data_IF_498553167131
#
_entry.id   IF_498553167131
#
_cell.length_a   1.000
_cell.length_b   1.000
_cell.length_c   1.000
_cell.angle_alpha   90.00
_cell.angle_beta   90.00
_cell.angle_gamma   90.00
#
_symmetry.space_group_name_H-M   'P 1'
#
loop_
_entity.id
_entity.type
_entity.pdbx_description
1 polymer ?
#
# COMPACT_ATOMS: atom_id res chain seq x y z
N UNK A 1 -11.21 -9.43 -14.24
CA UNK A 1 -10.21 -8.35 -14.77
C UNK A 1 -9.41 -8.37 -12.94
N UNK A 2 -8.22 -7.97 -13.19
CA UNK A 2 -7.80 -7.23 -12.19
C UNK A 2 -8.41 -5.87 -11.68
N UNK A 3 -8.70 -5.89 -10.27
CA UNK A 3 -9.59 -5.11 -9.41
C UNK A 3 -8.29 -3.26 -9.50
N UNK A 4 -7.30 -4.13 -9.98
CA UNK A 4 -6.11 -3.24 -9.40
C UNK A 4 -5.34 -2.67 -10.90
N UNK A 5 -5.65 -0.80 -10.82
CA UNK A 5 -5.26 -0.56 -12.20
C UNK A 5 -3.56 0.56 -11.58
N UNK A 6 -2.65 0.53 -11.92
CA UNK A 6 -1.41 1.23 -11.10
C UNK A 6 -0.77 1.99 -12.20
N UNK A 7 -0.27 3.28 -11.86
CA UNK A 7 -0.49 4.31 -12.81
C UNK A 7 0.77 5.11 -12.41
N UNK A 8 1.92 5.79 -12.97
CA UNK A 8 2.80 6.92 -12.50
C UNK A 8 1.75 8.00 -12.86
N UNK A 9 1.67 9.10 -11.65
CA UNK A 9 1.39 10.39 -11.52
C UNK A 9 1.18 11.09 -12.42
N UNK A 10 2.69 11.36 -12.88
CA UNK A 10 3.36 11.69 -14.45
C UNK A 10 2.11 11.41 -16.07
N UNK A 11 1.51 10.56 -15.91
CA UNK A 11 1.20 9.51 -16.87
C UNK A 11 -1.11 9.46 -16.67
N UNK A 12 -0.77 10.40 -15.67
CA UNK A 12 -2.68 10.07 -15.47
C UNK A 12 -2.59 11.89 -16.61
N UNK A 13 -3.77 11.72 -16.93
CA UNK A 13 -4.46 13.48 -17.60
C UNK A 13 -4.85 14.01 -16.11
N UNK A 14 -4.60 15.62 -16.95
CA UNK A 14 -4.89 16.64 -15.98
C UNK A 14 -5.79 16.69 -15.31
N UNK A 15 -6.83 15.98 -15.51
CA UNK A 15 -8.32 15.92 -14.81
C UNK A 15 -7.92 14.88 -13.58
N UNK A 16 -7.65 13.91 -14.07
CA UNK A 16 -7.53 12.72 -13.55
C UNK A 16 -6.58 13.06 -12.23
N UNK A 17 -5.24 13.60 -12.12
CA UNK A 17 -4.44 13.94 -11.36
C UNK A 17 -5.36 15.15 -10.84
N UNK A 18 -6.17 16.05 -10.96
CA UNK A 18 -6.73 16.79 -10.15
C UNK A 18 -7.77 16.60 -9.13
N UNK A 19 -8.25 15.25 -9.73
CA UNK A 19 -9.56 14.85 -8.93
C UNK A 19 -9.16 13.60 -7.57
N UNK A 20 -7.71 13.38 -7.82
CA UNK A 20 -7.07 12.41 -7.16
C UNK A 20 -6.29 13.35 -5.83
N UNK A 21 -5.85 14.73 -6.18
CA UNK A 21 -4.90 15.58 -5.76
C UNK A 21 -6.19 16.08 -4.69
N UNK A 22 -7.27 16.21 -5.25
CA UNK A 22 -8.75 16.60 -4.26
C UNK A 22 -9.19 15.73 -2.98
N UNK A 23 -9.21 14.49 -3.43
CA UNK A 23 -9.66 13.38 -2.71
C UNK A 23 -8.61 13.19 -1.52
N UNK A 24 -7.09 13.26 -1.91
CA UNK A 24 -5.71 13.28 -1.32
C UNK A 24 -5.30 14.32 -0.01
N UNK A 25 -6.27 15.38 -0.80
CA UNK A 25 -5.88 16.92 0.20
C UNK A 25 -4.38 17.64 0.05
N UNK A 26 -3.85 17.23 -1.27
CA UNK A 26 -2.54 17.32 -1.52
C UNK A 26 -2.04 16.93 -2.83
N UNK A 27 -0.98 17.63 -3.11
CA UNK A 27 -0.20 17.28 -4.41
C UNK A 27 0.41 16.36 -4.71
N UNK A 28 0.42 15.77 -5.92
CA UNK A 28 0.82 14.29 -6.22
C UNK A 28 2.27 14.82 -7.19
N UNK A 29 3.60 14.14 -6.81
CA UNK A 29 4.67 14.23 -7.19
C UNK A 29 4.68 13.14 -8.78
N UNK A 30 5.29 13.49 -9.77
CA UNK A 30 5.11 13.47 -11.07
C UNK A 30 5.69 11.82 -11.13
N UNK A 31 6.76 11.32 -10.38
CA UNK A 31 6.78 10.25 -10.09
C UNK A 31 6.45 9.30 -9.33
N UNK A 32 5.54 9.89 -8.67
CA UNK A 32 4.55 9.24 -7.44
C UNK A 32 4.08 8.07 -8.07
N UNK A 33 3.49 6.67 -7.87
CA UNK A 33 3.18 5.65 -8.19
C UNK A 33 1.52 5.73 -7.52
N UNK A 34 0.57 5.99 -8.24
CA UNK A 34 -0.68 5.53 -7.66
C UNK A 34 -1.47 4.27 -7.93
N UNK A 35 -1.58 3.85 -7.17
CA UNK A 35 -2.37 2.03 -7.43
C UNK A 35 -4.09 2.31 -6.70
N UNK A 36 -4.90 2.29 -8.32
CA UNK A 36 -6.37 2.47 -7.81
C UNK A 36 -6.94 0.83 -8.22
N UNK A 37 -7.82 0.45 -6.61
CA UNK A 37 -8.43 -0.94 -6.51
C UNK A 37 -9.91 -0.54 -6.41
N UNK A 38 -10.49 -1.01 -7.76
CA UNK A 38 -11.88 -1.12 -7.49
C UNK A 38 -12.76 -2.55 -7.21
N UNK A 39 -12.70 -2.99 -5.39
CA UNK A 39 -13.61 -4.20 -5.13
C UNK A 39 -14.83 -4.10 -5.41
N UNK A 40 -15.34 -4.49 -6.06
CA UNK A 40 -16.72 -4.97 -5.71
C UNK A 40 -17.41 -5.78 -4.12
N UNK A 41 -18.34 -5.18 -3.43
CA UNK A 41 -18.90 -5.33 -2.27
C UNK A 41 -18.96 -7.02 -2.01
N UNK A 42 -18.09 -7.75 -1.22
CA UNK A 42 -18.28 -9.11 -1.12
C UNK A 42 -18.67 -9.58 0.45
N UNK A 43 -19.24 -10.57 0.42
CA UNK A 43 -19.18 -11.25 2.02
C UNK A 43 -17.94 -11.73 2.04
N UNK A 44 -17.69 -11.06 3.86
CA UNK A 44 -16.28 -11.55 4.35
C UNK A 44 -16.64 -13.30 4.52
N UNK A 45 -15.05 -13.39 4.30
CA UNK A 45 -14.99 -15.63 4.28
C UNK A 45 -15.63 -15.38 5.89
N UNK A 46 -16.11 -17.21 5.85
CA UNK A 46 -16.34 -17.39 7.02
C UNK A 46 -15.98 -18.96 7.13
N UNK A 47 -16.12 -18.98 8.49
CA UNK A 47 -15.96 -20.65 8.68
C UNK A 47 -14.03 -21.19 8.16
N UNK A 48 -14.74 -22.47 7.66
CA UNK A 48 -13.15 -22.92 6.70
C UNK A 48 -12.68 -21.78 6.31
N UNK A 49 -13.39 -21.50 4.71
CA UNK A 49 -12.69 -20.13 3.89
C UNK A 49 -12.03 -18.94 4.37
N UNK A 50 -12.56 -18.55 6.00
CA UNK A 50 -11.56 -17.90 7.14
C UNK A 50 -10.66 -18.26 7.59
N UNK A 51 -10.77 -19.46 7.62
CA UNK A 51 -9.14 -20.17 8.11
C UNK A 51 -7.96 -20.44 6.92
N UNK A 52 -8.42 -20.95 5.48
CA UNK A 52 -7.67 -20.52 4.69
C UNK A 52 -7.32 -19.17 4.57
N UNK A 53 -7.82 -18.46 4.36
CA UNK A 53 -7.59 -16.76 3.98
C UNK A 53 -6.42 -16.46 4.80
N UNK A 54 -6.70 -16.61 5.94
CA UNK A 54 -5.89 -16.24 6.99
C UNK A 54 -4.09 -17.31 7.13
N UNK A 55 -4.50 -18.56 6.28
CA UNK A 55 -3.52 -19.11 6.56
C UNK A 55 -2.04 -18.80 5.37
N UNK A 56 -2.99 -18.64 4.43
CA UNK A 56 -2.52 -17.57 3.02
C UNK A 56 -1.81 -16.44 3.47
N UNK A 57 -2.72 -15.51 3.96
CA UNK A 57 -2.06 -14.41 4.88
C UNK A 57 -1.08 -14.36 5.32
N UNK A 58 -0.86 -15.48 6.46
CA UNK A 58 0.41 -15.76 7.41
C UNK A 58 1.26 -16.17 6.25
N UNK A 59 1.32 -17.07 5.34
CA UNK A 59 2.35 -17.68 4.53
C UNK A 59 3.00 -16.62 3.59
N UNK A 60 1.92 -15.55 3.25
CA UNK A 60 2.30 -14.12 2.97
C UNK A 60 3.61 -13.52 3.19
N UNK A 61 2.93 -12.93 4.29
CA UNK A 61 4.07 -12.07 5.44
C UNK A 61 5.19 -13.14 5.82
N UNK A 62 5.26 -14.38 6.26
CA UNK A 62 6.54 -15.23 6.28
C UNK A 62 7.62 -14.96 5.47
N UNK A 63 6.95 -15.25 4.37
CA UNK A 63 7.92 -15.10 2.82
C UNK A 63 7.90 -13.84 2.39
N UNK A 64 7.40 -12.41 3.02
CA UNK A 64 7.59 -10.87 2.75
C UNK A 64 8.72 -11.22 4.06
N UNK A 65 8.53 -11.78 5.29
CA UNK A 65 9.64 -11.64 6.45
C UNK A 65 11.30 -12.46 6.07
N UNK A 66 11.12 -13.40 5.57
CA UNK A 66 12.31 -13.96 5.04
C UNK A 66 13.26 -13.53 4.24
N UNK A 67 12.49 -11.96 3.16
CA UNK A 67 13.47 -11.39 2.48
C UNK A 67 13.91 -10.21 3.15
N UNK A 68 13.13 -10.02 4.13
CA UNK A 68 13.70 -8.97 5.22
C UNK A 68 14.88 -9.14 5.85
N UNK A 69 16.14 -8.94 5.18
CA UNK A 69 17.32 -8.94 5.79
C UNK A 69 17.67 -7.91 7.17
N UNK A 70 18.80 -8.34 8.10
CA UNK A 70 19.30 -7.44 8.73
C UNK A 70 18.52 -8.01 10.54
N UNK A 71 18.83 -7.52 11.71
CA UNK A 71 18.31 -7.58 13.15
C UNK A 71 16.75 -6.95 13.12
N UNK A 72 15.95 -7.61 13.58
CA UNK A 72 14.49 -6.96 13.68
C UNK A 72 14.96 -5.75 14.13
N UNK A 73 15.66 -5.26 15.29
CA UNK A 73 15.71 -3.92 15.84
C UNK A 73 16.26 -2.98 14.78
N UNK A 74 16.77 -3.42 13.62
CA UNK A 74 17.18 -2.54 13.01
C UNK A 74 16.36 -2.06 11.97
N UNK A 75 15.16 -3.12 11.77
CA UNK A 75 13.89 -3.24 10.59
C UNK A 75 13.19 -2.15 11.25
N UNK A 76 12.86 -2.28 12.59
CA UNK A 76 11.79 -1.34 13.28
C UNK A 76 12.55 0.16 13.98
N UNK A 77 13.42 -0.17 14.17
CA UNK A 77 14.40 1.55 13.87
C UNK A 77 14.24 2.24 12.39
N UNK A 78 14.27 1.81 11.32
CA UNK A 78 13.82 2.33 10.31
C UNK A 78 12.16 2.39 9.93
N UNK A 79 11.20 1.71 9.87
CA UNK A 79 10.35 1.90 10.10
C UNK A 79 9.56 3.58 10.93
N UNK A 80 10.52 3.47 12.20
CA UNK A 80 9.73 4.51 13.06
C UNK A 80 10.79 5.75 12.66
N UNK A 81 11.48 5.75 11.98
CA UNK A 81 12.03 7.00 11.08
C UNK A 81 11.29 7.34 9.90
N UNK A 82 11.01 6.20 9.23
CA UNK A 82 10.06 6.40 8.01
C UNK A 82 9.10 6.91 8.12
N UNK A 83 8.19 6.64 9.25
CA UNK A 83 7.10 7.46 10.06
C UNK A 83 7.29 8.20 11.01
N UNK A 84 8.43 8.65 11.31
CA UNK A 84 8.78 10.65 11.56
C UNK A 84 8.70 11.08 10.55
N UNK A 85 9.55 10.82 9.45
CA UNK A 85 9.67 11.88 8.72
C UNK A 85 8.34 12.01 7.65
N UNK A 86 7.13 11.14 7.50
CA UNK A 86 6.01 11.27 6.82
C UNK A 86 5.16 11.82 7.44
N UNK A 87 5.38 12.26 8.80
CA UNK A 87 4.32 12.42 9.80
C UNK A 87 4.46 13.93 10.31
N UNK A 88 6.13 14.27 10.28
CA UNK A 88 6.89 15.38 10.61
C UNK A 88 7.56 16.41 9.36
N UNK A 89 7.28 15.50 7.94
CA UNK A 89 8.46 16.46 7.25
C UNK A 89 9.47 16.33 7.36
N UNK A 90 10.56 16.43 5.91
CA UNK A 90 11.88 15.80 6.26
C UNK A 90 11.97 16.91 7.13
N UNK A 91 13.37 16.92 7.91
CA UNK A 91 13.69 18.03 8.74
C UNK A 91 14.69 18.79 7.84
#
# INVERSE_FOLDING_TARGET
>A
MPDLSTHKSGDLSSDAKAILEALLGRHLADDEEISIWASRPHAAPTGPTRREAWHQLNDHLDRMSAKAGGPAEEIEKLVDEVCDEVRHGPR
#
